data_IF_131809659724
#
_entry.id   IF_131809659724
#
_cell.length_a   1.000
_cell.length_b   1.000
_cell.length_c   1.000
_cell.angle_alpha   90.00
_cell.angle_beta   90.00
_cell.angle_gamma   90.00
#
_symmetry.space_group_name_H-M   'P 1'
#
loop_
_entity.id
_entity.type
_entity.pdbx_description
1 polymer ?
#
# COMPACT_ATOMS: atom_id res chain seq x y z
N UNK A 1 -10.61 -71.71 -51.19
CA UNK A 1 -11.64 -70.52 -51.36
C UNK A 1 -11.55 -69.43 -51.09
N UNK A 2 -11.68 -68.20 -51.68
CA UNK A 2 -11.68 -66.77 -51.49
C UNK A 2 -13.88 -66.98 -51.10
N UNK A 3 -13.76 -65.86 -49.94
CA UNK A 3 -14.85 -65.13 -49.64
C UNK A 3 -14.98 -64.15 -49.12
N UNK A 4 -15.27 -63.06 -50.19
CA UNK A 4 -15.34 -61.65 -50.29
C UNK A 4 -16.72 -61.23 -50.05
N UNK A 5 -16.68 -59.74 -49.65
CA UNK A 5 -18.33 -59.23 -49.33
C UNK A 5 -18.27 -59.52 -47.80
N UNK A 6 -18.66 -58.28 -46.95
CA UNK A 6 -18.76 -56.76 -47.51
C UNK A 6 -19.90 -56.15 -45.78
N UNK A 7 -19.90 -55.24 -45.22
CA UNK A 7 -20.87 -54.01 -45.28
C UNK A 7 -21.03 -54.45 -43.68
N UNK A 8 -20.69 -53.81 -42.75
CA UNK A 8 -20.82 -52.75 -42.24
C UNK A 8 -20.27 -52.14 -41.19
N UNK A 9 -19.22 -51.19 -41.71
CA UNK A 9 -18.66 -49.94 -40.77
C UNK A 9 -19.70 -48.96 -40.33
N UNK A 10 -19.79 -49.10 -38.99
CA UNK A 10 -21.18 -48.11 -38.26
C UNK A 10 -20.54 -47.36 -37.25
N UNK A 11 -20.42 -46.53 -37.46
CA UNK A 11 -20.31 -44.99 -36.56
C UNK A 11 -19.27 -45.07 -35.25
N UNK A 12 -18.18 -44.32 -35.60
CA UNK A 12 -18.05 -43.44 -34.24
C UNK A 12 -17.13 -42.00 -35.12
N UNK A 13 -17.36 -40.91 -35.50
CA UNK A 13 -16.84 -39.60 -35.93
C UNK A 13 -16.25 -39.05 -34.34
N UNK A 14 -15.31 -39.06 -34.09
CA UNK A 14 -15.26 -38.31 -33.14
C UNK A 14 -14.14 -37.05 -33.50
N UNK A 15 -14.32 -36.64 -34.45
CA UNK A 15 -13.16 -35.32 -34.91
C UNK A 15 -14.15 -33.68 -34.66
N UNK A 16 -13.71 -33.96 -33.00
CA UNK A 16 -14.20 -32.68 -32.16
C UNK A 16 -13.24 -32.24 -31.63
N UNK A 17 -12.16 -31.65 -32.27
CA UNK A 17 -11.42 -30.66 -32.13
C UNK A 17 -11.76 -29.95 -30.24
N UNK A 18 -10.99 -30.13 -29.38
CA UNK A 18 -10.61 -29.61 -28.07
C UNK A 18 -9.36 -28.84 -28.32
N UNK A 19 -9.05 -28.20 -29.40
CA UNK A 19 -8.02 -27.40 -28.77
C UNK A 19 -8.77 -25.76 -28.08
N UNK A 20 -8.93 -25.38 -26.92
CA UNK A 20 -8.45 -23.88 -26.95
C UNK A 20 -8.23 -24.34 -25.18
N UNK A 21 -7.03 -23.77 -24.96
CA UNK A 21 -6.47 -23.47 -23.45
C UNK A 21 -7.28 -22.18 -23.14
N UNK A 22 -8.25 -22.62 -21.78
CA UNK A 22 -8.81 -21.46 -21.20
C UNK A 22 -8.06 -21.12 -20.34
N UNK A 23 -7.27 -20.61 -21.24
CA UNK A 23 -6.04 -18.97 -20.53
C UNK A 23 -6.87 -17.77 -21.23
N UNK A 24 -7.95 -17.56 -21.00
CA UNK A 24 -9.11 -16.39 -21.89
C UNK A 24 -9.77 -15.81 -20.24
N UNK A 25 -9.21 -15.29 -19.56
CA UNK A 25 -9.49 -13.55 -19.77
C UNK A 25 -10.57 -13.23 -18.60
N UNK A 26 -10.57 -14.30 -17.08
CA UNK A 26 -11.37 -13.23 -16.17
C UNK A 26 -10.51 -12.44 -15.86
N UNK A 27 -9.77 -11.75 -16.53
CA UNK A 27 -9.72 -9.89 -16.13
C UNK A 27 -11.39 -9.07 -16.42
N UNK A 28 -11.79 -8.70 -15.40
CA UNK A 28 -13.29 -8.11 -15.55
C UNK A 28 -13.90 -8.65 -14.15
N UNK A 29 -14.32 -7.63 -13.61
CA UNK A 29 -15.01 -7.58 -12.58
C UNK A 29 -15.63 -8.92 -10.81
N UNK A 30 -14.40 -8.88 -10.10
CA UNK A 30 -14.46 -8.58 -9.08
C UNK A 30 -15.37 -7.57 -8.74
N UNK A 31 -16.38 -7.43 -7.92
CA UNK A 31 -17.38 -6.34 -7.92
C UNK A 31 -16.44 -6.70 -6.37
N UNK A 32 -15.51 -5.69 -6.26
CA UNK A 32 -14.96 -4.80 -5.03
C UNK A 32 -16.38 -4.75 -4.32
N UNK A 33 -16.72 -5.27 -3.00
CA UNK A 33 -17.35 -4.87 -2.39
C UNK A 33 -17.67 -3.71 -2.12
N UNK A 34 -18.80 -2.55 -2.18
CA UNK A 34 -18.67 -1.42 -2.21
C UNK A 34 -18.41 -0.96 -0.18
N UNK A 35 -18.36 -1.90 0.17
CA UNK A 35 -17.61 -1.53 1.90
C UNK A 35 -16.23 -2.31 1.81
N UNK A 36 -15.60 -2.84 1.02
CA UNK A 36 -14.02 -2.58 0.65
C UNK A 36 -13.43 -1.17 0.29
N UNK A 37 -14.31 -0.63 -0.53
CA UNK A 37 -13.98 0.55 -1.48
C UNK A 37 -14.08 1.63 -0.07
N UNK A 38 -15.21 1.32 0.28
CA UNK A 38 -15.46 2.52 1.68
C UNK A 38 -14.76 2.24 2.52
N UNK A 39 -14.35 1.18 3.13
CA UNK A 39 -13.50 1.12 3.64
C UNK A 39 -11.92 0.93 3.49
N UNK A 40 -12.00 1.15 2.52
CA UNK A 40 -10.25 1.62 1.88
C UNK A 40 -10.35 3.24 1.68
N UNK A 41 -11.22 4.27 1.42
CA UNK A 41 -11.70 5.63 1.36
C UNK A 41 -11.56 6.15 3.21
N UNK A 42 -12.07 5.68 3.96
CA UNK A 42 -12.14 5.70 5.18
C UNK A 42 -10.64 5.40 5.92
N UNK A 43 -9.91 4.26 5.54
CA UNK A 43 -8.34 4.41 5.76
C UNK A 43 -7.40 5.11 5.24
N UNK A 44 -7.56 5.59 4.02
CA UNK A 44 -7.16 6.31 3.44
C UNK A 44 -7.33 8.08 4.56
N UNK A 45 -8.62 8.24 4.69
CA UNK A 45 -8.93 9.47 4.96
C UNK A 45 -8.18 9.62 6.22
N UNK A 46 -8.43 8.72 7.14
CA UNK A 46 -7.80 8.72 8.56
C UNK A 46 -6.33 8.69 8.59
N UNK A 47 -5.86 8.00 7.61
CA UNK A 47 -4.35 7.95 7.34
C UNK A 47 -3.89 9.26 7.29
N UNK A 48 -4.67 10.50 6.14
CA UNK A 48 -4.51 11.86 6.00
C UNK A 48 -5.07 12.94 7.28
N UNK A 49 -5.80 12.19 7.57
CA UNK A 49 -5.98 12.85 9.30
C UNK A 49 -4.83 13.01 10.07
N UNK A 50 -4.75 11.87 10.46
CA UNK A 50 -3.96 11.84 11.56
C UNK A 50 -2.53 12.21 10.97
N UNK A 51 -1.51 12.08 9.33
CA UNK A 51 -0.56 12.78 9.03
C UNK A 51 -0.71 13.95 9.23
N UNK A 52 -1.92 14.91 8.61
CA UNK A 52 -2.24 16.36 8.90
C UNK A 52 -2.09 16.87 10.48
N UNK A 53 -2.65 16.05 11.67
CA UNK A 53 -2.97 16.07 12.84
C UNK A 53 -1.13 16.43 13.34
N UNK A 54 -0.52 15.12 13.10
CA UNK A 54 1.24 14.44 13.25
C UNK A 54 2.09 16.08 12.90
N UNK A 55 1.93 16.39 11.64
CA UNK A 55 2.36 17.81 11.42
C UNK A 55 2.34 19.18 11.79
N UNK A 56 1.08 19.28 12.49
CA UNK A 56 0.68 20.39 13.05
C UNK A 56 1.40 20.35 14.99
N UNK A 57 1.31 18.85 15.08
CA UNK A 57 1.97 18.93 16.89
C UNK A 57 3.19 18.69 16.84
N UNK A 58 4.56 18.48 15.20
CA UNK A 58 5.65 18.15 15.11
C UNK A 58 5.97 19.56 14.76
N UNK A 59 4.93 20.65 13.74
CA UNK A 59 5.32 21.60 13.83
C UNK A 59 4.95 23.04 14.97
N UNK A 60 4.44 22.56 16.22
CA UNK A 60 4.19 23.40 16.89
C UNK A 60 5.45 22.83 17.95
N UNK A 61 5.82 21.43 18.24
CA UNK A 61 7.11 20.72 18.81
C UNK A 61 8.25 21.29 18.55
N UNK A 62 8.07 21.74 17.16
CA UNK A 62 10.08 21.94 16.53
C UNK A 62 9.77 23.99 17.09
N UNK A 63 8.63 24.58 17.02
CA UNK A 63 8.66 25.62 17.17
C UNK A 63 8.94 25.74 18.65
N UNK A 64 8.67 25.45 19.70
CA UNK A 64 9.26 25.08 20.96
C UNK A 64 10.74 24.81 21.60
N UNK A 65 11.14 23.61 20.90
CA UNK A 65 12.52 23.50 21.00
C UNK A 65 13.73 24.95 20.21
N UNK A 66 13.07 25.26 19.36
CA UNK A 66 13.62 26.19 19.01
C UNK A 66 14.13 27.69 20.15
N UNK A 67 12.51 27.29 20.49
CA UNK A 67 12.15 28.58 20.84
C UNK A 67 13.15 28.70 22.56
N UNK A 68 13.03 27.33 22.97
CA UNK A 68 14.19 26.98 24.32
C UNK A 68 15.30 26.87 24.03
N UNK A 69 16.00 26.94 22.52
CA UNK A 69 17.17 26.62 22.27
C UNK A 69 17.52 28.38 22.14
N UNK A 70 16.85 29.03 21.57
CA UNK A 70 16.97 30.35 21.06
C UNK A 70 17.63 31.18 22.86
N UNK A 71 16.46 30.56 23.86
CA UNK A 71 16.92 31.09 25.30
C UNK A 71 17.90 30.30 25.90
N UNK A 72 18.56 29.60 25.45
CA UNK A 72 20.22 29.06 26.21
C UNK A 72 20.98 29.69 25.23
N UNK A 73 21.32 30.25 24.59
CA UNK A 73 22.12 31.23 23.84
C UNK A 73 22.87 30.82 22.74
N UNK A 74 22.41 29.58 21.58
CA UNK A 74 23.20 28.54 21.33
C UNK A 74 23.08 29.63 19.51
N UNK A 75 24.26 30.01 19.35
CA UNK A 75 24.66 30.75 18.70
C UNK A 75 24.79 30.33 17.09
N UNK A 76 24.76 29.35 17.26
CA UNK A 76 24.48 28.72 15.52
C UNK A 76 23.48 28.94 14.98
N UNK A 77 22.44 28.92 15.79
CA UNK A 77 20.75 28.88 15.38
C UNK A 77 20.79 30.48 15.31
N UNK A 78 21.37 31.26 15.18
CA UNK A 78 21.03 32.83 14.70
C UNK A 78 21.25 32.53 13.20
N UNK A 79 21.32 32.15 12.41
CA UNK A 79 21.47 31.65 10.68
C UNK A 79 19.91 31.69 11.09
N UNK A 80 19.49 32.79 10.58
CA UNK A 80 17.79 32.76 9.95
C UNK A 80 17.66 32.06 8.56
N UNK A 81 18.52 31.38 7.74
CA UNK A 81 18.32 29.85 6.87
C UNK A 81 17.82 28.80 7.77
N UNK A 82 18.78 28.56 8.56
CA UNK A 82 18.74 27.32 9.29
C UNK A 82 17.67 27.07 9.99
N UNK A 83 16.98 28.46 10.96
CA UNK A 83 16.04 28.02 11.72
C UNK A 83 14.66 27.91 10.53
N UNK A 84 15.03 28.30 9.22
CA UNK A 84 13.41 28.47 8.53
C UNK A 84 14.05 26.62 7.89
N UNK A 85 14.90 26.42 7.39
CA UNK A 85 14.98 24.94 7.18
C UNK A 85 14.94 23.93 8.00
N UNK A 86 14.55 24.25 9.34
CA UNK A 86 13.93 23.11 10.52
C UNK A 86 12.70 23.10 10.55
N UNK A 87 12.29 24.79 10.48
CA UNK A 87 10.64 24.81 10.57
C UNK A 87 9.96 24.11 9.62
N UNK A 88 10.40 24.23 8.37
CA UNK A 88 9.79 23.33 7.52
C UNK A 88 10.20 21.88 7.68
N UNK A 89 11.12 21.62 7.60
CA UNK A 89 11.63 20.01 7.01
C UNK A 89 12.00 19.35 8.18
N UNK A 90 11.81 20.24 9.60
CA UNK A 90 11.95 18.92 11.02
C UNK A 90 10.47 18.58 11.26
N UNK A 91 9.52 19.29 10.96
CA UNK A 91 7.95 18.48 11.09
C UNK A 91 7.96 17.33 10.14
N UNK A 92 8.50 17.70 9.02
CA UNK A 92 8.47 16.46 7.81
C UNK A 92 9.17 15.02 8.28
N UNK A 93 10.65 15.70 8.66
CA UNK A 93 11.12 14.39 8.77
C UNK A 93 10.68 13.75 10.18
N UNK A 94 10.36 14.51 10.91
CA UNK A 94 9.72 13.82 12.37
C UNK A 94 8.32 12.80 11.94
N UNK A 95 7.81 13.29 10.96
CA UNK A 95 6.25 12.38 10.31
C UNK A 95 6.76 11.28 9.81
N UNK A 96 7.89 11.82 9.01
CA UNK A 96 8.50 10.53 8.43
C UNK A 96 9.50 9.09 9.04
N UNK A 97 10.19 9.33 10.59
CA UNK A 97 10.55 8.56 11.26
C UNK A 97 9.03 7.63 12.08
N UNK A 98 8.17 8.83 12.56
CA UNK A 98 7.12 8.72 12.88
C UNK A 98 6.27 7.30 11.76
N UNK A 99 6.07 7.30 10.93
CA UNK A 99 5.51 6.72 9.93
C UNK A 99 6.61 5.56 9.58
N UNK A 100 7.75 5.53 10.00
CA UNK A 100 8.90 4.39 9.59
C UNK A 100 8.66 3.54 10.74
N UNK A 101 8.75 3.98 12.12
CA UNK A 101 8.24 3.59 13.36
C UNK A 101 6.95 2.85 13.20
N UNK A 102 5.93 3.22 12.71
CA UNK A 102 4.66 2.86 12.76
C UNK A 102 4.70 1.89 11.63
N UNK A 103 4.93 1.40 10.81
CA UNK A 103 5.26 0.11 10.17
C UNK A 103 6.61 -0.86 10.44
N UNK A 104 7.44 -0.69 11.26
CA UNK A 104 7.87 -1.37 11.92
C UNK A 104 7.37 -2.17 13.02
N UNK A 105 6.36 -1.32 14.15
CA UNK A 105 5.38 -1.98 14.77
C UNK A 105 4.33 -2.93 13.95
N UNK A 106 3.75 -2.40 12.94
CA UNK A 106 3.21 -3.34 12.31
C UNK A 106 4.10 -4.61 11.73
N UNK A 107 4.77 -4.66 11.27
CA UNK A 107 5.97 -5.61 10.93
C UNK A 107 6.01 -6.54 12.21
N UNK A 108 6.67 -5.92 13.44
CA UNK A 108 6.52 -6.71 14.44
C UNK A 108 5.44 -7.40 14.91
N UNK A 109 4.36 -6.46 14.74
CA UNK A 109 2.95 -7.32 15.01
C UNK A 109 2.26 -8.42 14.17
N UNK A 110 2.75 -8.30 12.61
CA UNK A 110 2.39 -9.18 11.70
C UNK A 110 3.16 -10.62 12.28
N UNK A 111 4.54 -10.19 12.62
CA UNK A 111 5.42 -11.55 13.28
C UNK A 111 4.83 -12.43 14.33
N UNK A 112 4.37 -11.47 15.32
CA UNK A 112 4.08 -12.34 16.65
C UNK A 112 2.72 -12.45 16.41
N UNK A 113 1.63 -12.50 15.33
CA UNK A 113 0.37 -13.13 14.93
C UNK A 113 0.63 -14.52 14.71
N UNK A 114 1.61 -15.01 13.49
CA UNK A 114 2.45 -15.79 12.87
C UNK A 114 2.72 -16.84 13.69
N UNK A 115 3.17 -17.03 14.77
CA UNK A 115 4.25 -17.69 15.74
C UNK A 115 2.85 -18.17 16.82
#
# INVERSE_FOLDING_TARGET
MKVSEGQRGLRTGNDRIDSLPEEAERIGANSMPLTDFAGGCLMSLSSVALSCGLLLINGAFVMACLSALSAAGVSWFQSEQASQFILFGGPVALLIIQWMMLDYLRFLWRRRQAG
#
